data_IF_356365347585
#
_entry.id   IF_356365347585
#
_cell.length_a   1.000
_cell.length_b   1.000
_cell.length_c   1.000
_cell.angle_alpha   90.00
_cell.angle_beta   90.00
_cell.angle_gamma   90.00
#
_symmetry.space_group_name_H-M   'P 1'
#
loop_
_entity.id
_entity.type
_entity.pdbx_description
1 polymer ?
#
# COMPACT_ATOMS: atom_id res chain seq x y z
N UNK A 1 48.78 -22.02 45.56
CA UNK A 1 48.31 -20.67 45.35
C UNK A 1 48.04 -20.32 44.17
N UNK A 2 46.71 -20.06 43.36
CA UNK A 2 46.27 -19.92 41.97
C UNK A 2 45.44 -18.27 41.92
N UNK A 3 46.40 -17.22 41.59
CA UNK A 3 46.21 -16.18 41.48
C UNK A 3 45.20 -15.93 40.60
N UNK A 4 44.20 -15.27 40.69
CA UNK A 4 42.84 -15.01 39.54
C UNK A 4 43.22 -13.71 38.88
N UNK A 5 43.26 -13.49 37.70
CA UNK A 5 42.82 -12.53 36.85
C UNK A 5 41.59 -12.02 36.12
N UNK A 6 41.05 -11.20 36.04
CA UNK A 6 39.51 -11.18 35.30
C UNK A 6 39.89 -10.56 34.42
N UNK A 7 38.90 -11.12 33.35
CA UNK A 7 38.98 -10.50 31.77
C UNK A 7 37.24 -10.36 31.83
N UNK A 8 37.07 -8.74 32.07
CA UNK A 8 35.70 -8.41 31.88
C UNK A 8 34.97 -8.76 30.64
N UNK A 9 33.79 -9.25 30.62
CA UNK A 9 33.05 -9.02 28.98
C UNK A 9 32.41 -8.46 28.95
N UNK A 10 32.40 -7.09 28.19
CA UNK A 10 31.94 -6.14 28.39
C UNK A 10 30.35 -6.47 27.40
N UNK A 11 29.51 -6.05 28.31
CA UNK A 11 28.01 -6.21 27.21
C UNK A 11 27.62 -5.17 26.04
N UNK A 12 28.15 -4.73 25.38
CA UNK A 12 27.75 -3.75 24.49
C UNK A 12 26.29 -4.23 23.97
N UNK A 13 25.35 -3.98 24.39
CA UNK A 13 23.77 -3.57 24.53
C UNK A 13 23.91 -2.43 23.15
N UNK A 14 23.50 -3.04 21.91
CA UNK A 14 23.27 -2.37 20.72
C UNK A 14 21.90 -2.10 21.23
N UNK A 15 21.19 -1.15 21.51
CA UNK A 15 20.19 -0.27 20.79
C UNK A 15 19.99 -0.13 19.64
N UNK A 16 19.17 -0.76 18.70
CA UNK A 16 19.41 -0.56 17.54
C UNK A 16 17.84 0.15 17.56
N UNK A 17 17.73 1.64 17.51
CA UNK A 17 16.65 1.88 16.87
C UNK A 17 16.00 1.73 15.69
N UNK A 18 14.81 0.78 15.64
CA UNK A 18 14.29 1.17 14.23
C UNK A 18 12.68 1.70 14.28
N UNK A 19 12.97 2.64 13.07
CA UNK A 19 11.83 2.85 12.39
C UNK A 19 11.03 1.97 12.22
N UNK A 20 9.60 2.94 12.10
CA UNK A 20 8.79 1.73 12.14
C UNK A 20 8.76 0.50 11.09
N UNK A 21 9.35 -0.82 11.14
CA UNK A 21 9.08 -1.61 10.22
C UNK A 21 7.59 -2.28 10.40
N UNK A 22 6.93 -1.77 9.40
CA UNK A 22 5.85 -2.15 8.99
C UNK A 22 5.99 -3.78 9.10
N UNK A 23 5.78 -4.81 9.91
CA UNK A 23 5.81 -5.74 8.94
C UNK A 23 4.55 -6.30 8.54
N UNK A 24 5.50 -6.95 6.93
CA UNK A 24 4.77 -7.58 6.12
C UNK A 24 3.91 -8.24 6.37
N UNK A 25 2.48 -8.51 6.56
CA UNK A 25 1.38 -9.85 6.67
C UNK A 25 0.86 -9.83 5.13
N UNK A 26 0.30 -11.78 5.57
CA UNK A 26 -0.32 -12.24 3.82
C UNK A 26 -1.94 -11.90 4.16
N UNK A 27 -2.58 -13.03 3.66
CA UNK A 27 -4.33 -13.22 3.26
C UNK A 27 -4.66 -13.44 4.47
N UNK A 28 -4.37 -14.67 4.94
CA UNK A 28 -4.74 -15.40 6.18
C UNK A 28 -5.02 -14.34 7.17
N UNK A 29 -3.74 -13.09 7.39
CA UNK A 29 -4.09 -11.99 8.55
C UNK A 29 -4.46 -10.99 8.33
N UNK A 30 -5.89 -10.25 7.01
CA UNK A 30 -6.14 -9.35 6.59
C UNK A 30 -7.41 -10.35 7.01
N UNK A 31 -8.75 -9.18 8.02
CA UNK A 31 -9.73 -9.58 8.21
C UNK A 31 -10.28 -9.27 7.29
N UNK A 32 -11.67 -10.21 7.05
CA UNK A 32 -12.75 -9.81 5.78
C UNK A 32 -13.15 -8.31 5.61
N UNK A 33 -13.04 -7.59 7.12
CA UNK A 33 -14.02 -6.78 6.60
C UNK A 33 -12.81 -5.25 6.34
N UNK A 34 -11.58 -5.43 6.59
CA UNK A 34 -10.67 -4.59 6.20
C UNK A 34 -10.35 -4.75 4.70
N UNK A 35 -10.61 -6.13 4.22
CA UNK A 35 -10.57 -6.72 2.81
C UNK A 35 -11.68 -5.91 2.05
N UNK A 36 -12.61 -5.78 2.80
CA UNK A 36 -13.67 -5.32 1.63
C UNK A 36 -13.86 -3.89 1.62
N UNK A 37 -12.87 -3.26 2.62
CA UNK A 37 -13.09 -1.70 2.64
C UNK A 37 -12.12 -1.42 1.76
N UNK A 38 -10.80 -1.86 1.79
CA UNK A 38 -9.70 -1.83 0.80
C UNK A 38 -10.31 -1.69 -0.44
N UNK A 39 -11.23 -3.37 -0.79
CA UNK A 39 -11.24 -3.23 -1.85
C UNK A 39 -12.82 -2.33 -2.46
N UNK A 40 -13.50 -1.75 -1.75
CA UNK A 40 -14.47 -0.62 -2.09
C UNK A 40 -13.44 0.60 -2.57
N UNK A 41 -12.00 0.74 -1.84
CA UNK A 41 -11.44 2.04 -2.50
C UNK A 41 -10.61 2.11 -3.92
N UNK A 42 -10.17 0.38 -4.55
CA UNK A 42 -9.66 -0.01 -5.44
C UNK A 42 -10.36 0.25 -6.57
N UNK A 43 -9.94 1.32 -7.72
CA UNK A 43 -10.87 2.08 -9.05
C UNK A 43 -9.65 1.81 -9.85
N UNK A 44 -8.41 1.19 -9.80
CA UNK A 44 -7.88 0.60 -11.44
C UNK A 44 -8.26 0.90 -12.46
N UNK A 45 -8.84 -0.75 -12.25
CA UNK A 45 -9.91 -1.02 -13.44
C UNK A 45 -10.69 -0.04 -14.12
N UNK A 46 -11.76 0.64 -13.20
CA UNK A 46 -12.32 1.56 -13.85
C UNK A 46 -11.30 2.86 -14.48
N UNK A 47 -10.32 3.27 -13.69
CA UNK A 47 -9.33 3.96 -14.28
C UNK A 47 -8.81 3.62 -15.88
N UNK A 48 -8.62 2.44 -15.90
CA UNK A 48 -7.88 1.80 -16.95
C UNK A 48 -8.51 1.17 -17.91
N UNK A 49 -10.20 1.33 -18.05
CA UNK A 49 -11.02 1.36 -19.30
C UNK A 49 -11.26 1.73 -20.64
N UNK A 50 -10.09 1.28 -21.48
CA UNK A 50 -10.27 1.20 -22.50
C UNK A 50 -11.33 1.06 -23.56
N UNK A 51 -12.07 -0.27 -23.23
CA UNK A 51 -13.14 -0.92 -23.73
C UNK A 51 -14.02 0.02 -23.73
N UNK A 52 -14.32 1.34 -23.28
CA UNK A 52 -14.99 2.22 -22.93
C UNK A 52 -14.71 3.37 -23.21
N UNK A 53 -13.23 3.46 -23.62
CA UNK A 53 -13.10 4.83 -23.79
C UNK A 53 -12.12 4.67 -24.69
N UNK A 54 -11.29 6.02 -25.67
CA UNK A 54 -10.36 6.28 -26.20
C UNK A 54 -9.42 5.82 -24.89
N UNK A 55 -8.02 5.67 -26.10
CA UNK A 55 -6.62 5.61 -25.16
C UNK A 55 -6.48 7.35 -24.95
N UNK A 56 -6.31 7.69 -25.78
CA UNK A 56 -6.31 9.74 -25.24
C UNK A 56 -6.79 10.01 -24.00
N UNK A 57 -7.91 9.59 -24.08
CA UNK A 57 -9.16 9.77 -22.57
C UNK A 57 -8.68 9.23 -21.06
N UNK A 58 -8.55 8.33 -21.96
CA UNK A 58 -7.60 7.07 -20.26
C UNK A 58 -6.40 7.71 -20.21
N UNK A 59 -5.17 8.64 -20.84
CA UNK A 59 -3.95 8.97 -20.07
C UNK A 59 -4.40 9.92 -19.83
N UNK A 60 -5.16 10.86 -20.40
CA UNK A 60 -5.70 11.97 -19.93
C UNK A 60 -5.96 11.73 -18.12
N UNK A 61 -7.22 11.13 -17.98
CA UNK A 61 -7.49 10.41 -16.91
C UNK A 61 -6.88 10.47 -15.60
N UNK A 62 -6.01 9.52 -16.33
CA UNK A 62 -4.49 9.16 -15.22
C UNK A 62 -3.19 10.38 -15.05
N UNK A 63 -3.46 11.45 -15.79
CA UNK A 63 -2.46 12.58 -15.75
C UNK A 63 -3.24 13.60 -14.62
N UNK A 64 -5.09 13.37 -14.52
CA UNK A 64 -5.44 14.29 -13.64
C UNK A 64 -5.25 13.95 -12.53
N UNK A 65 -5.82 12.61 -12.12
CA UNK A 65 -5.64 11.55 -10.78
C UNK A 65 -4.26 11.53 -10.54
N UNK A 66 -3.52 11.56 -10.77
CA UNK A 66 -1.97 11.41 -10.30
C UNK A 66 -2.08 12.72 -9.64
N UNK A 67 -1.43 12.20 -8.36
CA UNK A 67 -0.85 13.47 -7.50
C UNK A 67 0.37 13.51 -7.57
N UNK A 68 1.01 14.66 -7.98
CA UNK A 68 2.19 15.31 -7.79
C UNK A 68 3.19 15.33 -6.81
N UNK A 69 3.71 14.65 -6.25
CA UNK A 69 4.51 14.86 -5.10
C UNK A 69 5.43 15.68 -4.94
N UNK A 70 5.74 16.09 -6.00
CA UNK A 70 6.91 17.48 -5.67
C UNK A 70 6.52 18.83 -5.49
N UNK A 71 5.50 18.53 -6.17
CA UNK A 71 4.10 20.04 -5.99
C UNK A 71 3.07 19.76 -5.84
N UNK A 72 2.50 19.60 -5.03
CA UNK A 72 1.04 18.92 -4.72
C UNK A 72 1.25 18.54 -3.04
N UNK A 73 0.42 18.98 -2.27
CA UNK A 73 0.30 18.66 -0.97
C UNK A 73 -0.51 16.96 -0.87
N UNK A 74 -0.14 15.72 -0.09
CA UNK A 74 -0.64 14.76 -0.41
C UNK A 74 -1.85 14.61 0.10
N UNK A 75 -2.78 13.82 -0.77
CA UNK A 75 -4.23 13.84 -0.46
C UNK A 75 -4.36 13.39 1.01
N UNK A 76 -5.56 13.14 1.27
CA UNK A 76 -6.23 12.73 3.01
C UNK A 76 -6.33 11.30 2.36
N UNK A 77 -5.80 10.82 3.13
CA UNK A 77 -6.17 9.15 2.89
C UNK A 77 -6.59 8.37 4.00
N UNK A 78 -7.22 9.40 5.57
CA UNK A 78 -7.57 8.79 7.03
C UNK A 78 -8.39 7.86 7.20
N UNK A 79 -9.21 8.19 6.15
CA UNK A 79 -11.01 7.27 6.02
C UNK A 79 -11.12 6.02 4.79
N UNK A 80 -9.36 5.91 4.56
CA UNK A 80 -9.36 4.81 3.39
C UNK A 80 -9.66 5.47 1.92
N UNK A 81 -8.12 5.40 0.90
CA UNK A 81 -8.24 5.61 -0.18
C UNK A 81 -7.65 5.00 -0.67
N UNK A 82 -7.58 5.46 -2.43
CA UNK A 82 -6.36 4.84 -3.51
C UNK A 82 -6.20 6.00 -3.97
N UNK A 83 -4.58 6.44 -3.99
CA UNK A 83 -3.65 7.22 -5.14
C UNK A 83 -2.80 6.77 -5.66
N UNK A 84 -2.96 7.33 -6.99
CA UNK A 84 -2.30 7.13 -8.35
C UNK A 84 -1.03 7.97 -7.66
N UNK A 85 0.50 7.92 -7.99
CA UNK A 85 1.79 8.70 -8.10
C UNK A 85 3.06 8.23 -8.95
N UNK A 86 3.61 8.87 -9.34
CA UNK A 86 4.80 9.06 -10.08
C UNK A 86 4.31 8.05 -11.39
N UNK A 87 3.63 9.04 -11.89
CA UNK A 87 3.06 8.56 -13.60
C UNK A 87 4.31 9.11 -14.10
N UNK A 88 4.50 8.03 -14.85
CA UNK A 88 5.36 7.89 -16.37
C UNK A 88 4.84 8.23 -17.10
N UNK A 89 4.25 8.70 -18.90
CA UNK A 89 3.95 8.03 -20.03
C UNK A 89 5.26 8.02 -20.94
N UNK A 90 5.25 6.64 -21.59
CA UNK A 90 6.06 6.48 -22.42
C UNK A 90 5.15 5.81 -23.66
N UNK A 91 4.76 6.31 -24.57
CA UNK A 91 3.51 5.77 -25.35
C UNK A 91 4.38 4.61 -26.16
N UNK A 92 3.42 3.26 -26.47
CA UNK A 92 2.09 3.26 -26.16
C UNK A 92 1.81 2.65 -24.63
N UNK A 93 2.91 2.83 -23.46
CA UNK A 93 2.82 2.35 -22.05
C UNK A 93 2.75 3.57 -21.27
N UNK A 94 1.79 3.57 -20.01
CA UNK A 94 1.84 4.26 -18.66
C UNK A 94 2.48 3.43 -17.82
N UNK A 95 3.86 3.65 -17.10
CA UNK A 95 4.01 3.14 -15.61
C UNK A 95 4.01 4.03 -14.06
N UNK A 96 3.26 3.55 -13.75
CA UNK A 96 2.42 4.51 -12.10
C UNK A 96 2.81 3.62 -10.69
N UNK A 97 2.55 3.96 -10.08
CA UNK A 97 2.24 3.34 -8.60
C UNK A 97 0.68 3.85 -8.14
N UNK A 98 0.27 3.16 -7.28
CA UNK A 98 -0.50 2.96 -6.74
C UNK A 98 -0.60 3.08 -4.68
N UNK A 99 -1.01 3.78 -4.32
CA UNK A 99 -1.29 3.49 -2.26
C UNK A 99 -2.20 3.22 -2.60
N UNK A 100 -3.16 2.43 -2.00
CA UNK A 100 -4.33 2.05 -1.35
C UNK A 100 -4.70 1.62 0.31
N UNK A 101 -5.57 2.59 0.84
CA UNK A 101 -5.76 1.99 2.21
C UNK A 101 -6.86 2.01 2.71
N UNK A 102 -7.18 0.94 3.78
CA UNK A 102 -9.16 0.36 4.04
C UNK A 102 -9.77 1.24 4.79
N UNK A 103 -8.94 2.59 5.14
CA UNK A 103 -9.48 3.59 6.39
C UNK A 103 -9.79 2.30 7.46
N UNK A 104 -10.23 3.38 8.45
CA UNK A 104 -10.34 2.38 9.83
C UNK A 104 -11.22 1.14 9.78
N UNK A 105 -11.17 0.57 10.50
CA UNK A 105 -12.40 -0.65 10.70
C UNK A 105 -12.88 -0.34 11.80
N UNK A 106 -14.37 -0.28 11.64
CA UNK A 106 -15.28 -0.25 12.41
C UNK A 106 -15.09 -0.78 13.80
N UNK A 107 -15.86 -0.78 15.06
CA UNK A 107 -15.78 -1.94 16.25
C UNK A 107 -16.74 -2.54 15.87
N UNK A 108 -16.44 -3.26 15.55
CA UNK A 108 -17.41 -5.15 14.96
C UNK A 108 -16.48 -6.08 15.25
N UNK A 109 -17.16 -6.91 15.80
CA UNK A 109 -16.68 -8.61 15.88
C UNK A 109 -15.91 -9.33 15.29
N UNK A 110 -15.06 -9.97 14.69
CA UNK A 110 -14.82 -10.94 13.49
C UNK A 110 -15.43 -11.64 12.86
N UNK A 111 -15.35 -11.68 12.27
CA UNK A 111 -16.32 -13.03 10.88
C UNK A 111 -16.30 -14.07 11.52
N UNK A 112 -17.27 -14.34 12.65
CA UNK A 112 -16.60 -15.67 13.39
C UNK A 112 -16.79 -15.52 15.22
N UNK A 113 -17.72 -14.10 15.74
CA UNK A 113 -17.76 -13.63 17.09
C UNK A 113 -17.16 -13.31 18.22
N UNK A 114 -15.53 -13.54 17.58
CA UNK A 114 -14.48 -13.16 18.26
C UNK A 114 -13.91 -11.75 18.72
N UNK A 115 -13.58 -11.37 19.47
CA UNK A 115 -12.51 -10.03 19.47
C UNK A 115 -11.32 -9.91 18.55
N UNK A 116 -11.58 -8.63 17.51
CA UNK A 116 -10.41 -8.40 16.74
C UNK A 116 -8.94 -8.21 17.15
N UNK A 117 -8.41 -8.66 16.87
CA UNK A 117 -6.76 -8.25 17.71
C UNK A 117 -5.78 -7.60 16.84
N UNK A 118 -6.20 -7.44 15.48
CA UNK A 118 -5.56 -7.10 14.47
C UNK A 118 -5.22 -5.69 14.19
N UNK A 119 -4.80 -5.23 13.50
CA UNK A 119 -4.39 -3.36 12.93
C UNK A 119 -5.76 -3.02 12.62
N UNK A 120 -5.78 -2.02 13.03
CA UNK A 120 -7.03 -0.70 12.66
C UNK A 120 -7.07 -0.79 11.50
N UNK A 121 -5.89 -0.46 10.34
CA UNK A 121 -6.00 -0.20 9.60
C UNK A 121 -4.97 -1.06 8.65
N UNK A 122 -5.96 -1.56 7.16
CA UNK A 122 -4.33 -1.49 6.60
C UNK A 122 -4.09 -1.16 4.97
N UNK A 123 -3.09 -1.13 4.70
CA UNK A 123 -2.13 -0.46 3.36
C UNK A 123 -1.67 -1.26 2.43
N UNK A 124 -1.68 -0.79 1.74
CA UNK A 124 -0.74 -1.53 0.20
C UNK A 124 -0.15 -0.57 -0.57
N UNK A 125 1.22 -0.62 -1.23
CA UNK A 125 1.11 -0.10 -2.21
C UNK A 125 2.18 -1.14 -3.27
N UNK A 126 2.14 -0.60 -4.81
CA UNK A 126 2.13 -1.45 -6.15
C UNK A 126 2.33 -0.88 -6.81
N UNK A 127 3.39 -1.32 -7.96
CA UNK A 127 3.61 -0.19 -9.58
C UNK A 127 2.61 -1.63 -10.40
N UNK A 128 2.06 -0.27 -11.40
CA UNK A 128 0.71 -1.08 -12.16
C UNK A 128 2.05 -0.41 -13.64
N UNK A 129 2.22 -1.24 -14.87
CA UNK A 129 2.76 -1.24 -16.12
C UNK A 129 1.39 -1.20 -17.07
N UNK A 130 0.60 -0.09 -17.25
CA UNK A 130 -0.25 -0.32 -18.23
C UNK A 130 -0.34 -0.30 -20.04
N UNK A 131 -0.02 -1.01 -21.06
CA UNK A 131 0.20 -1.38 -22.75
C UNK A 131 -1.00 -1.13 -22.90
N UNK A 132 -0.82 0.20 -23.51
CA UNK A 132 -2.13 0.08 -24.45
C UNK A 132 -1.78 -0.25 -26.14
N UNK A 133 -2.89 -0.30 -26.70
CA UNK A 133 -2.60 -0.66 -28.23
C UNK A 133 -3.51 -1.72 -28.82
N UNK A 134 -3.95 -3.01 -27.51
CA UNK A 134 -4.91 -3.71 -27.72
C UNK A 134 -6.21 -3.67 -26.33
N UNK A 135 -7.36 -3.97 -27.01
CA UNK A 135 -8.44 -3.77 -26.46
C UNK A 135 -9.53 -5.16 -25.73
N UNK A 136 -8.84 -5.10 -24.24
CA UNK A 136 -8.67 -4.15 -23.10
C UNK A 136 -6.96 -3.83 -23.84
N UNK A 137 -6.92 -2.48 -22.68
CA UNK A 137 -5.26 -2.51 -22.00
C UNK A 137 -4.77 -3.48 -21.41
N UNK A 138 -3.16 -3.84 -21.79
CA UNK A 138 -2.97 -5.06 -20.76
C UNK A 138 -2.22 -4.60 -19.39
N UNK A 139 -2.53 -5.30 -18.45
CA UNK A 139 -2.27 -4.67 -16.95
C UNK A 139 -1.01 -5.73 -16.35
N UNK A 140 0.19 -5.08 -15.76
CA UNK A 140 0.98 -6.15 -15.40
C UNK A 140 0.98 -4.89 -14.11
N UNK A 141 0.70 -5.46 -12.52
CA UNK A 141 1.15 -5.21 -11.43
C UNK A 141 2.31 -6.03 -10.51
N UNK A 142 2.93 -4.94 -10.25
CA UNK A 142 4.31 -5.54 -9.78
C UNK A 142 4.49 -5.39 -7.76
N UNK A 143 4.91 -5.74 -7.06
CA UNK A 143 4.66 -4.93 -5.95
C UNK A 143 5.80 -4.07 -5.50
N UNK A 144 5.36 -3.25 -4.74
CA UNK A 144 6.20 -1.92 -4.71
C UNK A 144 6.60 -2.13 -3.48
N UNK A 145 7.80 -1.96 -3.27
CA UNK A 145 8.82 -2.49 -1.79
C UNK A 145 8.22 -1.46 -1.06
N UNK A 146 7.54 -0.02 -0.64
CA UNK A 146 7.87 1.18 -0.24
C UNK A 146 6.81 1.83 -0.18
N UNK A 147 5.95 2.07 0.59
CA UNK A 147 5.11 3.57 0.33
C UNK A 147 5.34 4.43 0.52
N UNK A 148 4.75 6.11 -0.10
CA UNK A 148 5.19 6.93 0.41
C UNK A 148 5.14 7.67 1.54
N UNK A 149 5.98 8.12 2.35
CA UNK A 149 5.90 8.15 4.17
C UNK A 149 5.10 9.03 4.10
N UNK A 150 4.95 10.20 3.13
CA UNK A 150 3.47 11.64 3.30
C UNK A 150 2.22 10.90 3.48
N UNK A 151 1.98 9.48 3.13
CA UNK A 151 0.62 9.10 3.00
C UNK A 151 1.04 8.29 4.29
N UNK A 152 1.28 7.32 5.10
CA UNK A 152 1.90 6.37 5.76
C UNK A 152 1.70 7.25 6.70
N UNK A 153 1.99 8.13 7.14
CA UNK A 153 2.22 9.27 8.14
C UNK A 153 0.49 9.71 8.34
N UNK A 154 0.08 9.78 7.85
CA UNK A 154 -1.47 9.88 8.03
C UNK A 154 -2.40 8.93 8.69
N UNK A 155 -1.73 7.71 8.50
CA UNK A 155 -2.62 6.43 8.74
C UNK A 155 -2.47 6.39 10.68
N UNK A 156 -3.34 5.36 11.03
CA UNK A 156 -3.28 5.34 12.40
C UNK A 156 -2.09 4.54 12.90
N UNK A 157 -1.43 4.32 14.19
CA UNK A 157 -0.13 4.20 14.72
C UNK A 157 0.09 2.81 14.46
N UNK A 158 -0.70 2.14 14.65
CA UNK A 158 -1.02 0.84 14.56
C UNK A 158 -1.30 -0.10 12.80
N UNK A 159 -1.68 0.68 12.26
CA UNK A 159 -1.81 0.26 10.63
C UNK A 159 -0.51 -0.09 9.82
N UNK A 160 -1.12 -1.07 9.37
CA UNK A 160 0.35 -2.36 8.42
C UNK A 160 0.16 -2.09 7.17
N UNK A 161 1.13 -3.01 6.88
CA UNK A 161 1.39 -2.97 5.05
C UNK A 161 1.00 -4.50 5.11
N UNK A 162 0.20 -4.79 4.26
CA UNK A 162 0.15 -6.03 3.93
C UNK A 162 0.49 -6.17 1.90
N UNK A 163 0.95 -7.24 1.46
CA UNK A 163 1.44 -7.29 0.68
C UNK A 163 -0.43 -7.27 -0.37
N UNK A 164 0.02 -6.61 -1.47
CA UNK A 164 -1.03 -6.92 -2.62
C UNK A 164 -1.75 -8.00 -2.80
N UNK A 165 -0.70 -9.19 -3.25
CA UNK A 165 -1.90 -10.63 -3.38
C UNK A 165 -2.92 -11.10 -2.12
N UNK A 166 -2.35 -10.34 -1.03
CA UNK A 166 -3.50 -10.37 -0.01
C UNK A 166 -5.26 -10.22 -0.55
N UNK A 167 -5.16 -8.93 -1.40
CA UNK A 167 -6.50 -8.69 -1.75
C UNK A 167 -6.70 -9.42 -3.58
N UNK A 168 -6.00 -10.50 -4.25
CA UNK A 168 -6.33 -11.00 -5.38
C UNK A 168 -7.51 -11.99 -4.94
N UNK A 169 -8.38 -12.37 -4.15
CA UNK A 169 -8.71 -13.23 -4.21
C UNK A 169 -8.78 -15.34 -4.11
#
# INVERSE_FOLDING_TARGET
MRARSVVALGLSAVVLGLAGCSSERGRQDVDAVLWRQTMAHEKVGALLDVSQRETGTVLTGLRNAAWDRMGQTPPDVREGAMVVYDLHIAEPTATFSVFLSSGPRPDLPRDGGGLYNGPSEVYTCWDVTATFGRTPATTTRELGTECPPDLVEQLPDDAAFVRRDAFDG
#
